data_IF_910699454096
#
_entry.id   IF_910699454096
#
_cell.length_a   1.000
_cell.length_b   1.000
_cell.length_c   1.000
_cell.angle_alpha   90.00
_cell.angle_beta   90.00
_cell.angle_gamma   90.00
#
_symmetry.space_group_name_H-M   'P 1'
#
loop_
_entity.id
_entity.type
_entity.pdbx_description
1 polymer ?
#
# COMPACT_ATOMS: atom_id res chain seq x y z
N UNK A 1 -25.58 3.04 7.37
CA UNK A 1 -24.47 2.96 6.73
C UNK A 1 -23.10 2.82 6.85
N UNK A 2 -22.44 4.36 8.31
CA UNK A 2 -20.90 3.55 8.70
C UNK A 2 -20.72 2.34 9.27
N UNK A 3 -21.15 1.48 9.71
CA UNK A 3 -21.36 0.41 10.25
C UNK A 3 -20.18 -0.59 9.16
N UNK A 4 -20.84 -0.71 7.69
CA UNK A 4 -20.78 -1.07 6.79
C UNK A 4 -19.36 -1.01 6.13
N UNK A 5 -18.94 0.10 5.75
CA UNK A 5 -17.89 0.99 5.61
C UNK A 5 -16.85 0.69 6.32
N UNK A 6 -16.94 0.81 7.81
CA UNK A 6 -16.10 0.65 8.10
C UNK A 6 -15.63 -1.14 8.72
N UNK A 7 -16.79 -1.59 8.56
CA UNK A 7 -16.14 -3.40 8.01
C UNK A 7 -15.47 -3.36 6.89
N UNK A 8 -15.94 -2.47 5.74
CA UNK A 8 -14.77 -2.66 4.62
C UNK A 8 -13.47 -2.43 4.79
N UNK A 9 -13.16 -0.96 5.61
CA UNK A 9 -11.84 -0.72 5.54
C UNK A 9 -11.27 -1.39 6.54
N UNK A 10 -11.94 -2.37 7.91
CA UNK A 10 -11.24 -3.21 8.05
C UNK A 10 -10.71 -4.66 7.74
N UNK A 11 -11.62 -4.78 6.71
CA UNK A 11 -11.24 -6.49 5.73
C UNK A 11 -10.46 -5.70 4.66
N UNK A 12 -10.18 -4.51 4.34
CA UNK A 12 -9.40 -3.94 3.55
C UNK A 12 -8.01 -3.70 3.75
N UNK A 13 -7.66 -3.54 5.34
CA UNK A 13 -6.28 -3.15 5.98
C UNK A 13 -5.60 -4.85 6.05
N UNK A 14 -6.70 -5.88 6.49
CA UNK A 14 -6.69 -7.26 6.97
C UNK A 14 -5.72 -8.02 5.37
N UNK A 15 -6.44 -7.76 4.85
CA UNK A 15 -6.41 -8.88 3.27
C UNK A 15 -4.72 -7.47 2.59
N UNK A 16 -4.83 -6.74 2.54
CA UNK A 16 -3.42 -5.59 2.65
C UNK A 16 -2.20 -6.25 3.12
N UNK A 17 -2.68 -6.43 4.72
CA UNK A 17 -1.42 -6.87 5.88
C UNK A 17 -0.91 -8.17 5.60
N UNK A 18 -2.26 -9.36 5.64
CA UNK A 18 -2.11 -10.48 5.22
C UNK A 18 -1.24 -11.02 4.52
N UNK A 19 -0.61 -10.81 3.14
CA UNK A 19 0.74 -11.23 2.41
C UNK A 19 1.90 -10.88 3.10
N UNK A 20 1.75 -9.35 3.69
CA UNK A 20 2.82 -9.31 4.32
C UNK A 20 3.37 -10.20 5.37
N UNK A 21 2.39 -10.22 6.38
CA UNK A 21 2.89 -10.94 7.63
C UNK A 21 2.98 -12.36 6.78
N UNK A 22 2.54 -13.07 5.79
CA UNK A 22 2.65 -14.27 5.74
C UNK A 22 4.01 -14.42 4.68
N UNK A 23 4.27 -13.58 3.98
CA UNK A 23 5.76 -13.70 3.66
C UNK A 23 7.33 -13.10 5.23
N UNK A 24 6.63 -12.41 5.96
CA UNK A 24 7.30 -12.37 7.03
C UNK A 24 8.02 -13.53 8.17
N UNK A 25 6.32 -13.94 7.88
CA UNK A 25 6.46 -15.22 9.22
C UNK A 25 7.36 -16.27 8.19
N UNK A 26 7.49 -16.83 7.03
CA UNK A 26 7.70 -17.92 6.17
C UNK A 26 9.55 -17.67 5.72
N UNK A 27 10.03 -16.40 5.97
CA UNK A 27 11.34 -15.82 5.28
C UNK A 27 11.96 -15.94 6.17
N UNK A 28 11.58 -15.31 7.69
CA UNK A 28 12.14 -14.90 8.59
C UNK A 28 13.30 -14.02 8.73
N UNK A 29 13.12 -13.31 7.43
CA UNK A 29 14.20 -12.29 6.74
C UNK A 29 13.58 -10.97 6.83
N UNK A 30 14.22 -10.01 7.56
CA UNK A 30 13.44 -8.50 7.25
C UNK A 30 13.56 -7.73 6.13
N UNK A 31 14.70 -8.21 5.25
CA UNK A 31 14.45 -8.21 3.84
C UNK A 31 13.77 -8.42 3.10
N UNK A 32 13.12 -9.49 3.38
CA UNK A 32 11.68 -10.24 2.39
C UNK A 32 11.06 -9.47 3.07
N UNK A 33 10.35 -8.92 3.95
CA UNK A 33 9.32 -8.11 4.63
C UNK A 33 9.61 -6.49 4.23
N UNK A 34 10.75 -6.09 4.15
CA UNK A 34 10.50 -4.55 3.54
C UNK A 34 10.56 -4.25 2.41
N UNK A 35 10.80 -6.04 1.28
CA UNK A 35 10.53 -5.86 -0.31
C UNK A 35 9.25 -6.37 -0.35
N UNK A 36 8.52 -6.80 0.06
CA UNK A 36 7.19 -7.21 0.18
C UNK A 36 6.36 -5.99 0.45
N UNK A 37 6.49 -5.02 1.69
CA UNK A 37 5.98 -4.33 2.09
C UNK A 37 6.39 -2.84 1.13
N UNK A 38 7.11 -2.96 0.28
CA UNK A 38 7.66 -1.83 -0.54
C UNK A 38 6.86 -1.98 -1.83
N UNK A 39 6.97 -2.91 -2.43
CA UNK A 39 6.08 -3.57 -3.76
C UNK A 39 4.41 -3.08 -3.54
N UNK A 40 3.87 -3.46 -2.70
CA UNK A 40 2.75 -3.11 -2.01
C UNK A 40 2.80 -1.69 -1.65
N UNK A 41 3.41 -1.29 -0.99
CA UNK A 41 2.70 0.25 -0.71
C UNK A 41 3.06 0.81 -2.10
N UNK A 42 3.93 0.76 -2.97
CA UNK A 42 4.32 1.05 -4.79
C UNK A 42 2.94 0.96 -5.53
N UNK A 43 2.29 -0.42 -5.09
CA UNK A 43 1.45 -0.68 -6.28
C UNK A 43 0.14 0.33 -5.66
N UNK A 44 -0.30 0.39 -3.92
CA UNK A 44 -1.06 1.04 -3.70
C UNK A 44 -1.12 2.23 -4.26
N UNK A 45 -0.34 2.87 -3.99
CA UNK A 45 -0.10 4.40 -4.89
C UNK A 45 -0.25 4.78 -5.96
N UNK A 46 -0.01 3.42 -6.96
CA UNK A 46 -0.57 3.40 -8.77
C UNK A 46 -1.62 3.19 -8.44
N UNK A 47 -2.61 2.17 -7.67
CA UNK A 47 -3.66 2.27 -7.42
C UNK A 47 -4.59 3.60 -7.34
N UNK A 48 -4.40 4.33 -6.47
CA UNK A 48 -4.72 5.15 -5.88
C UNK A 48 -4.93 6.84 -6.84
N UNK A 49 -3.85 6.37 -7.83
CA UNK A 49 -3.47 7.61 -8.87
C UNK A 49 -4.21 6.74 -10.00
N UNK A 50 -4.47 5.94 -10.50
CA UNK A 50 -5.17 4.88 -11.82
C UNK A 50 -6.60 4.86 -11.06
N UNK A 51 -7.04 4.67 -10.03
CA UNK A 51 -8.43 3.99 -9.73
C UNK A 51 -9.48 5.57 -9.97
N UNK A 52 -8.78 6.87 -9.91
CA UNK A 52 -10.42 7.81 -10.01
C UNK A 52 -10.01 8.14 -11.53
N UNK A 53 -9.05 7.68 -12.06
CA UNK A 53 -9.35 8.00 -13.49
C UNK A 53 -10.17 6.95 -14.05
N UNK A 54 -9.53 5.53 -14.21
CA UNK A 54 -10.84 4.45 -14.36
C UNK A 54 -12.12 4.38 -14.10
N UNK A 55 -12.49 4.77 -13.09
CA UNK A 55 -14.21 5.29 -12.49
C UNK A 55 -14.72 6.64 -12.65
N UNK A 56 -14.24 7.33 -13.17
CA UNK A 56 -14.08 8.65 -14.00
C UNK A 56 -15.11 9.50 -12.68
N UNK A 57 -14.08 8.97 -11.36
CA UNK A 57 -14.57 9.65 -10.54
C UNK A 57 -13.70 11.67 -10.05
N UNK A 58 -14.34 12.49 -10.63
CA UNK A 58 -14.20 13.94 -10.78
C UNK A 58 -13.08 14.54 -9.71
N UNK A 59 -11.99 14.60 -10.04
CA UNK A 59 -10.80 14.55 -9.29
C UNK A 59 -10.78 16.42 -8.46
N UNK A 60 -12.25 16.89 -8.14
CA UNK A 60 -12.41 17.96 -7.97
C UNK A 60 -11.91 18.09 -6.01
N UNK A 61 -12.29 16.94 -5.42
CA UNK A 61 -12.75 16.74 -3.91
C UNK A 61 -11.84 16.48 -3.16
N UNK A 62 -10.30 15.54 -3.85
CA UNK A 62 -9.26 15.09 -2.87
C UNK A 62 -8.05 16.15 -3.32
N UNK A 63 -7.93 17.47 -2.60
CA UNK A 63 -7.14 18.38 -2.59
C UNK A 63 -5.29 17.99 -1.99
N UNK A 64 -5.93 17.19 -1.13
CA UNK A 64 -5.11 16.73 0.12
C UNK A 64 -4.87 15.20 0.47
N UNK A 65 -4.30 14.42 -0.15
CA UNK A 65 -3.54 13.76 0.64
C UNK A 65 -2.55 13.17 0.15
N UNK A 66 -1.54 13.43 -0.76
CA UNK A 66 -0.10 12.28 -1.65
C UNK A 66 -0.27 11.24 -2.03
N UNK A 67 -0.65 10.99 -2.77
CA UNK A 67 -0.62 9.21 -3.46
C UNK A 67 1.06 8.87 -4.24
N UNK A 68 1.33 10.38 -4.28
CA UNK A 68 2.98 10.22 -4.57
C UNK A 68 3.92 10.57 -3.58
N UNK A 69 3.41 10.38 -2.08
CA UNK A 69 4.08 10.11 -0.81
C UNK A 69 3.93 8.33 -0.60
N UNK A 70 3.21 8.33 -0.59
CA UNK A 70 2.62 6.14 -0.64
C UNK A 70 3.37 5.56 -1.86
N UNK A 71 3.60 6.56 -2.50
CA UNK A 71 4.77 6.12 -3.99
C UNK A 71 5.90 5.88 -3.37
N UNK A 72 6.47 6.71 -2.95
CA UNK A 72 7.69 7.74 -2.72
C UNK A 72 8.16 6.72 -1.20
N UNK A 73 7.17 6.42 -0.66
CA UNK A 73 7.55 5.76 0.72
C UNK A 73 8.26 4.10 0.64
N UNK A 74 7.42 3.53 -0.50
CA UNK A 74 7.17 2.44 -1.08
C UNK A 74 8.69 2.11 -1.77
N UNK A 75 8.99 3.15 -2.96
CA UNK A 75 10.32 2.99 -3.19
C UNK A 75 11.90 3.21 -2.23
N UNK A 76 11.21 4.40 -0.99
CA UNK A 76 12.45 4.39 0.03
C UNK A 76 12.41 2.95 1.00
N UNK A 77 11.33 2.19 0.94
CA UNK A 77 11.34 0.91 1.61
C UNK A 77 12.23 -0.36 0.64
N UNK A 78 12.26 0.02 -0.87
CA UNK A 78 12.51 -0.80 -1.67
C UNK A 78 14.30 -0.73 -1.51
N UNK A 79 15.05 0.92 -1.75
CA UNK A 79 15.69 1.46 -1.67
C UNK A 79 16.70 0.87 -0.11
N UNK A 80 16.13 0.75 1.33
CA UNK A 80 15.93 0.08 2.16
C UNK A 80 16.64 -1.02 2.40
N UNK A 81 16.15 -2.00 1.61
CA UNK A 81 15.94 -3.59 0.76
C UNK A 81 17.33 -3.97 0.18
N UNK A 82 17.99 -2.63 -0.93
CA UNK A 82 18.74 -2.84 -1.31
C UNK A 82 20.32 -2.13 -1.13
N UNK A 83 20.04 -1.94 0.12
CA UNK A 83 20.88 -1.86 1.02
C UNK A 83 21.05 -2.35 2.14
N UNK A 84 20.47 -4.08 1.86
CA UNK A 84 20.79 -4.66 2.87
C UNK A 84 20.42 -4.96 4.37
N UNK A 85 19.14 -4.16 4.58
CA UNK A 85 19.16 -3.42 5.97
C UNK A 85 17.91 -5.23 6.42
#
# INVERSE_FOLDING_TARGET
>A
MQKIVNKLKVLAIIIYLFPILFVSIFTQSIDYFLLSTGIMTILLGLCMNFAPHYLGYNKSADKYHSSTFIGISGILLLLLYTMGL
#
